data_IF_224390928625
#
_entry.id   IF_224390928625
#
_cell.length_a   1.000
_cell.length_b   1.000
_cell.length_c   1.000
_cell.angle_alpha   90.00
_cell.angle_beta   90.00
_cell.angle_gamma   90.00
#
_symmetry.space_group_name_H-M   'P 1'
#
loop_
_entity.id
_entity.type
_entity.pdbx_description
1 polymer ?
#
# COMPACT_ATOMS: atom_id res chain seq x y z
N UNK A 1 -20.51 11.74 -13.01
CA UNK A 1 -18.99 11.70 -13.33
C UNK A 1 -18.38 10.64 -11.83
N UNK A 2 -18.29 8.92 -12.66
CA UNK A 2 -17.73 7.82 -11.65
C UNK A 2 -16.47 8.07 -11.02
N UNK A 3 -16.38 8.68 -9.68
CA UNK A 3 -15.25 8.49 -8.90
C UNK A 3 -15.02 7.14 -8.83
N UNK A 4 -14.61 6.21 -9.67
CA UNK A 4 -14.23 5.15 -9.50
C UNK A 4 -12.67 5.48 -9.10
N UNK A 5 -12.04 5.46 -8.07
CA UNK A 5 -10.89 5.57 -7.37
C UNK A 5 -10.20 4.45 -7.94
N UNK A 6 -8.83 4.45 -8.48
CA UNK A 6 -8.53 3.23 -9.25
C UNK A 6 -8.10 2.34 -8.14
N UNK A 7 -8.72 1.26 -8.23
CA UNK A 7 -8.47 0.52 -6.59
C UNK A 7 -6.98 0.28 -6.60
N UNK A 8 -6.68 0.39 -5.85
CA UNK A 8 -5.17 0.51 -5.90
C UNK A 8 -5.04 -1.41 -5.57
N UNK A 9 -5.89 -2.32 -5.31
CA UNK A 9 -5.60 -3.41 -4.81
C UNK A 9 -6.11 -4.31 -5.98
N UNK A 10 -6.39 -3.76 -7.36
CA UNK A 10 -6.26 -4.66 -8.50
C UNK A 10 -5.25 -5.97 -8.34
N UNK A 11 -5.96 -7.20 -7.70
CA UNK A 11 -5.26 -8.56 -7.47
C UNK A 11 -4.41 -9.00 -9.35
N UNK A 12 -5.65 -8.67 -10.35
CA UNK A 12 -5.13 -8.80 -11.78
C UNK A 12 -3.78 -7.75 -11.74
N UNK A 13 -4.21 -6.64 -11.95
CA UNK A 13 -2.89 -5.63 -12.06
C UNK A 13 -1.48 -5.85 -11.82
N UNK A 14 -1.80 -6.73 -10.26
CA UNK A 14 -0.63 -7.11 -9.62
C UNK A 14 0.21 -8.19 -10.14
N UNK A 15 -0.67 -9.44 -10.45
CA UNK A 15 0.23 -10.40 -10.96
C UNK A 15 0.48 -10.30 -12.83
N UNK A 16 -0.01 -9.24 -13.00
CA UNK A 16 0.55 -9.20 -14.72
C UNK A 16 1.71 -7.62 -14.65
N UNK A 17 2.05 -6.90 -13.49
CA UNK A 17 3.15 -5.89 -12.89
C UNK A 17 4.55 -6.74 -13.12
N UNK A 18 5.22 -6.08 -13.49
CA UNK A 18 6.77 -5.94 -13.59
C UNK A 18 7.14 -5.91 -12.09
N UNK A 19 8.35 -6.16 -11.85
CA UNK A 19 8.65 -5.69 -10.18
C UNK A 19 8.40 -4.37 -10.09
N UNK A 20 8.71 -3.25 -10.45
CA UNK A 20 8.41 -2.15 -10.33
C UNK A 20 6.99 -1.36 -10.01
N UNK A 21 6.40 -2.60 -10.85
CA UNK A 21 4.81 -2.18 -10.59
C UNK A 21 4.04 -2.75 -9.25
N UNK A 22 4.98 -4.06 -9.03
CA UNK A 22 4.58 -4.46 -7.88
C UNK A 22 4.65 -3.39 -6.84
N UNK A 23 5.71 -2.60 -6.44
CA UNK A 23 6.30 -1.99 -6.05
C UNK A 23 5.23 -0.65 -5.53
N UNK A 24 5.01 -0.27 -6.68
CA UNK A 24 4.29 0.95 -6.72
C UNK A 24 2.32 0.91 -6.04
N UNK A 25 2.08 -0.55 -6.40
CA UNK A 25 1.15 -1.22 -5.56
C UNK A 25 1.41 -1.49 -4.35
N UNK A 26 2.32 -2.26 -3.87
CA UNK A 26 2.50 -2.08 -2.33
C UNK A 26 2.59 -1.38 -1.84
N UNK A 27 3.35 0.00 -2.09
CA UNK A 27 3.11 1.56 -1.36
C UNK A 27 2.02 1.88 -1.70
N UNK A 28 1.28 2.35 -2.45
CA UNK A 28 0.18 2.65 -2.54
C UNK A 28 -1.02 2.08 -1.80
N UNK A 29 -0.90 0.58 -1.22
CA UNK A 29 -1.25 -0.10 -0.44
C UNK A 29 -1.16 0.51 0.89
N UNK A 30 0.25 0.46 1.07
CA UNK A 30 0.86 1.06 2.92
C UNK A 30 0.39 2.56 2.84
N UNK A 31 -0.01 3.77 2.00
CA UNK A 31 -0.24 4.82 2.12
C UNK A 31 -1.38 4.72 2.09
N UNK A 32 -2.70 4.13 1.52
CA UNK A 32 -3.94 3.88 1.88
C UNK A 32 -4.01 3.41 3.53
N UNK A 33 -3.28 2.92 4.15
CA UNK A 33 -3.76 2.20 5.40
C UNK A 33 -2.71 3.48 6.19
N UNK A 34 -2.06 3.99 6.00
CA UNK A 34 -1.62 5.36 6.86
C UNK A 34 -2.70 6.34 6.76
N UNK A 35 -3.03 6.84 5.96
CA UNK A 35 -4.34 7.59 5.47
C UNK A 35 -5.65 7.56 6.24
N UNK A 36 -6.08 5.82 6.29
CA UNK A 36 -6.78 5.53 7.29
C UNK A 36 -6.48 5.26 8.53
N UNK A 37 -5.44 5.10 9.01
CA UNK A 37 -4.60 5.66 10.57
C UNK A 37 -4.93 6.51 10.92
N UNK A 38 -4.36 7.34 10.24
CA UNK A 38 -4.49 9.15 10.33
C UNK A 38 -5.64 9.54 10.63
N UNK A 39 -6.93 9.33 10.35
CA UNK A 39 -8.10 9.79 10.30
C UNK A 39 -8.78 8.51 11.04
N UNK A 40 -7.91 8.10 12.14
CA UNK A 40 -8.90 7.21 13.67
C UNK A 40 -8.47 8.05 14.60
N UNK A 41 -9.36 7.64 15.64
CA UNK A 41 -9.28 8.11 16.91
C UNK A 41 -7.97 7.74 18.08
N UNK A 42 -6.98 7.03 17.55
CA UNK A 42 -5.68 6.61 18.06
C UNK A 42 -4.78 7.99 17.11
N UNK A 43 -4.37 8.36 17.85
CA UNK A 43 -3.69 9.67 17.01
C UNK A 43 -1.95 8.87 16.83
N UNK A 44 -2.00 8.67 15.68
CA UNK A 44 -0.92 8.58 14.83
C UNK A 44 0.50 8.91 14.80
N UNK A 45 1.46 8.29 15.09
CA UNK A 45 2.49 9.26 14.46
C UNK A 45 3.25 8.77 13.27
N UNK A 46 2.73 9.88 12.24
CA UNK A 46 3.05 9.95 10.86
C UNK A 46 4.31 9.53 10.20
N UNK A 47 4.94 10.61 11.28
CA UNK A 47 6.18 10.84 10.56
C UNK A 47 7.02 9.19 11.06
N UNK A 48 7.15 8.80 11.78
CA UNK A 48 7.42 6.94 12.17
C UNK A 48 6.69 6.24 11.23
N UNK A 49 5.44 6.46 10.81
CA UNK A 49 5.08 5.24 10.04
C UNK A 49 5.46 5.71 8.04
N UNK A 50 5.36 6.91 7.96
CA UNK A 50 6.31 7.70 6.08
C UNK A 50 7.96 6.70 6.71
N UNK A 51 8.41 6.89 7.85
CA UNK A 51 10.08 6.36 7.89
C UNK A 51 9.85 4.96 7.89
N UNK A 52 8.53 3.88 8.33
CA UNK A 52 8.31 2.04 7.86
C UNK A 52 7.80 2.07 6.78
N UNK A 53 7.25 3.14 5.74
CA UNK A 53 6.53 2.85 4.64
C UNK A 53 7.51 1.70 3.83
N UNK A 54 9.19 1.97 3.35
CA UNK A 54 9.18 1.00 2.78
C UNK A 54 9.61 -0.16 3.36
N UNK A 55 9.62 -0.43 5.10
CA UNK A 55 9.38 -1.76 5.23
C UNK A 55 8.09 -2.58 5.66
N UNK A 56 6.91 -1.68 5.53
CA UNK A 56 5.61 -1.76 5.17
C UNK A 56 5.47 -2.41 3.65
N UNK A 57 6.17 -2.05 2.41
CA UNK A 57 6.17 -2.62 1.06
C UNK A 57 6.83 -4.01 1.24
N UNK A 58 7.60 -4.02 1.67
CA UNK A 58 8.83 -4.95 1.74
C UNK A 58 8.03 -6.10 2.39
N UNK A 59 7.42 -5.93 3.35
CA UNK A 59 6.36 -7.14 4.03
C UNK A 59 5.14 -7.50 3.15
N UNK A 60 4.69 -6.30 2.32
CA UNK A 60 3.62 -6.54 1.87
C UNK A 60 4.09 -7.21 0.48
N UNK A 61 5.08 -7.01 0.09
CA UNK A 61 5.72 -7.81 -1.19
C UNK A 61 6.10 -9.41 -0.70
N UNK A 62 6.51 -9.64 -0.07
CA UNK A 62 7.02 -10.73 1.04
C UNK A 62 6.19 -11.66 1.11
N UNK A 63 4.64 -11.31 1.59
CA UNK A 63 4.06 -12.15 1.88
C UNK A 63 3.16 -12.49 0.76
N UNK A 64 3.19 -11.30 -0.32
CA UNK A 64 2.06 -11.91 -1.63
C UNK A 64 3.34 -13.06 -2.18
N UNK A 65 4.83 -12.79 -2.71
CA UNK A 65 5.56 -13.29 -2.80
C UNK A 65 5.71 -15.01 -2.46
N UNK A 66 4.92 -15.03 -1.00
CA UNK A 66 4.46 -16.78 -0.78
C UNK A 66 3.43 -17.38 -1.09
N UNK A 67 2.70 -17.01 -1.87
CA UNK A 67 1.57 -18.14 -2.27
C UNK A 67 2.11 -18.28 -3.45
#
# INVERSE_FOLDING_TARGET
MSDTKPNALSVNAYYNAGAEGKRIIAVSSALELIAARATSANGLNLEAEFENLSKYADQIQAAISKQ
#
